data_IF_851013813501
#
_entry.id   IF_851013813501
#
_cell.length_a   1.000
_cell.length_b   1.000
_cell.length_c   1.000
_cell.angle_alpha   90.00
_cell.angle_beta   90.00
_cell.angle_gamma   90.00
#
_symmetry.space_group_name_H-M   'P 1'
#
loop_
_entity.id
_entity.type
_entity.pdbx_description
1 polymer ?
#
# COMPACT_ATOMS: atom_id res chain seq x y z
N UNK A 1 -80.05 -9.47 -3.07
CA UNK A 1 -79.45 -10.68 -3.65
C UNK A 1 -78.17 -10.06 -3.15
N UNK A 2 -77.29 -11.37 -2.94
CA UNK A 2 -76.63 -11.72 -1.84
C UNK A 2 -75.05 -11.28 -1.99
N UNK A 3 -74.39 -11.55 -0.87
CA UNK A 3 -72.95 -12.44 -0.84
C UNK A 3 -71.92 -11.26 -0.16
N UNK A 4 -71.24 -11.52 0.66
CA UNK A 4 -70.09 -10.94 1.31
C UNK A 4 -70.11 -9.71 2.40
N UNK A 5 -70.11 -10.36 3.51
CA UNK A 5 -69.71 -9.55 4.69
C UNK A 5 -69.26 -10.21 6.00
N UNK A 6 -69.37 -11.78 5.79
CA UNK A 6 -69.29 -12.41 7.23
C UNK A 6 -67.88 -12.33 7.40
N UNK A 7 -66.39 -12.24 7.04
CA UNK A 7 -65.44 -12.54 7.43
C UNK A 7 -64.89 -11.50 8.58
N UNK A 8 -65.47 -10.50 8.68
CA UNK A 8 -65.17 -9.56 9.89
C UNK A 8 -65.03 -9.60 11.18
N UNK A 9 -65.83 -10.49 11.56
CA UNK A 9 -66.43 -10.61 13.10
C UNK A 9 -65.68 -12.12 13.92
N UNK A 10 -64.47 -12.76 13.63
CA UNK A 10 -64.34 -13.47 14.13
C UNK A 10 -62.67 -13.06 14.46
N UNK A 11 -61.99 -12.26 14.50
CA UNK A 11 -60.94 -11.96 15.76
C UNK A 11 -60.46 -11.46 16.64
N UNK A 12 -61.93 -10.93 16.96
CA UNK A 12 -62.22 -10.53 18.42
C UNK A 12 -61.71 -11.65 19.90
N UNK A 13 -60.94 -12.33 19.60
CA UNK A 13 -60.25 -13.28 20.50
C UNK A 13 -58.80 -14.13 20.75
N UNK A 14 -58.25 -13.56 20.24
CA UNK A 14 -56.97 -13.78 20.90
C UNK A 14 -55.97 -12.64 21.26
N UNK A 15 -55.99 -11.69 22.68
CA UNK A 15 -54.99 -11.24 23.37
C UNK A 15 -55.08 -11.86 25.38
N UNK A 16 -53.77 -12.47 25.17
CA UNK A 16 -53.47 -12.99 25.66
C UNK A 16 -52.13 -13.26 25.96
N UNK A 17 -51.25 -12.50 26.83
CA UNK A 17 -49.72 -12.65 27.24
C UNK A 17 -48.75 -12.98 26.00
N UNK A 18 -48.31 -11.62 25.80
CA UNK A 18 -46.70 -10.77 25.92
C UNK A 18 -46.49 -10.10 26.79
N UNK A 19 -45.53 -10.16 27.45
CA UNK A 19 -45.22 -9.11 28.70
C UNK A 19 -44.56 -8.30 27.59
N UNK A 20 -45.43 -7.13 27.84
CA UNK A 20 -44.76 -5.87 27.21
C UNK A 20 -43.55 -5.77 27.96
N UNK A 21 -42.23 -5.73 27.85
CA UNK A 21 -41.53 -5.15 28.72
C UNK A 21 -41.45 -3.34 28.49
N UNK A 22 -42.56 -3.05 29.85
CA UNK A 22 -42.18 -1.66 30.31
C UNK A 22 -40.61 -1.13 29.98
N UNK A 23 -40.64 -0.81 28.82
CA UNK A 23 -39.45 -0.09 28.77
C UNK A 23 -39.30 1.57 29.85
N UNK A 24 -38.92 1.22 30.86
CA UNK A 24 -38.82 2.21 31.64
C UNK A 24 -38.29 3.46 31.31
N UNK A 25 -38.84 4.62 30.40
CA UNK A 25 -38.62 5.89 29.84
C UNK A 25 -37.94 6.08 30.77
N UNK A 26 -36.07 5.97 30.93
CA UNK A 26 -35.68 6.59 31.84
C UNK A 26 -36.40 8.44 31.93
N UNK A 27 -36.93 8.73 33.06
CA UNK A 27 -36.90 10.32 33.10
C UNK A 27 -35.55 10.89 33.14
N UNK A 28 -34.99 10.79 32.37
CA UNK A 28 -33.35 11.41 32.22
C UNK A 28 -33.62 12.98 33.08
N UNK A 29 -32.48 12.85 34.16
CA UNK A 29 -32.54 13.88 35.17
C UNK A 29 -32.68 15.01 34.20
N UNK A 30 -33.51 15.87 33.67
CA UNK A 30 -33.38 17.17 33.10
C UNK A 30 -32.83 18.34 34.19
N UNK A 31 -32.77 18.09 35.89
CA UNK A 31 -32.71 18.68 36.78
C UNK A 31 -30.52 19.05 36.63
N UNK A 32 -30.11 18.20 36.21
CA UNK A 32 -28.85 18.51 36.02
C UNK A 32 -28.46 19.43 34.98
N UNK A 33 -29.08 19.91 34.06
CA UNK A 33 -28.87 20.85 32.67
C UNK A 33 -29.20 22.25 32.84
N UNK A 34 -30.07 22.55 33.79
CA UNK A 34 -30.49 23.64 34.29
C UNK A 34 -29.39 24.66 34.96
N UNK A 35 -28.55 24.64 35.54
CA UNK A 35 -27.63 25.63 35.79
C UNK A 35 -26.92 25.78 34.91
N UNK A 36 -26.15 24.83 33.59
CA UNK A 36 -25.25 24.67 32.85
C UNK A 36 -26.02 25.72 31.69
N UNK A 37 -27.36 25.55 31.63
CA UNK A 37 -27.75 26.28 30.79
C UNK A 37 -28.06 27.99 31.15
N UNK A 38 -27.92 28.02 32.40
CA UNK A 38 -28.22 29.45 33.03
C UNK A 38 -27.06 30.02 32.89
N UNK A 39 -26.08 29.28 32.78
CA UNK A 39 -24.97 29.88 33.03
C UNK A 39 -24.00 30.13 31.93
N UNK A 40 -24.72 29.29 30.67
CA UNK A 40 -24.46 29.73 29.27
C UNK A 40 -24.59 30.59 29.04
N UNK A 41 -26.35 30.78 29.23
CA UNK A 41 -27.19 32.43 29.22
C UNK A 41 -26.50 33.60 29.96
N UNK A 42 -26.43 33.60 30.82
CA UNK A 42 -25.49 34.89 31.68
C UNK A 42 -24.04 34.97 31.03
N UNK A 43 -23.31 34.02 30.88
CA UNK A 43 -21.90 34.14 30.16
C UNK A 43 -21.99 34.52 28.59
N UNK A 44 -22.88 34.26 27.80
CA UNK A 44 -23.86 35.60 26.44
C UNK A 44 -23.56 36.52 26.27
N UNK A 45 -24.61 36.55 27.72
CA UNK A 45 -25.14 38.26 27.79
C UNK A 45 -24.17 38.74 28.27
N UNK A 46 -23.02 38.71 29.38
CA UNK A 46 -21.86 39.43 29.83
C UNK A 46 -20.90 39.58 28.09
N UNK A 47 -21.04 38.18 27.91
CA UNK A 47 -19.52 38.23 26.60
C UNK A 47 -20.22 39.33 25.33
N UNK A 48 -21.75 39.14 25.22
CA UNK A 48 -22.28 40.06 23.91
C UNK A 48 -21.71 41.55 24.29
N UNK A 49 -22.27 41.61 25.90
CA UNK A 49 -21.96 43.15 26.22
C UNK A 49 -20.77 43.40 25.83
N UNK A 50 -19.56 42.87 26.66
CA UNK A 50 -18.43 43.04 26.58
C UNK A 50 -17.55 42.86 24.59
N UNK A 51 -18.32 42.62 24.31
CA UNK A 51 -18.25 42.09 22.78
C UNK A 51 -18.72 43.61 22.27
N UNK A 52 -19.64 44.24 22.90
CA UNK A 52 -20.27 45.65 22.15
C UNK A 52 -19.12 46.64 22.86
N UNK A 53 -19.19 46.64 24.13
CA UNK A 53 -17.65 47.76 24.52
C UNK A 53 -16.40 47.93 24.06
N UNK A 54 -16.27 46.59 23.38
CA UNK A 54 -14.95 46.43 22.43
C UNK A 54 -14.99 47.13 21.32
N UNK A 55 -16.46 46.83 20.81
CA UNK A 55 -16.41 47.71 19.30
C UNK A 55 -16.45 48.95 19.35
N UNK A 56 -16.94 49.64 20.48
CA UNK A 56 -17.25 50.95 20.61
C UNK A 56 -15.64 51.47 21.19
N UNK A 57 -14.61 51.27 22.02
CA UNK A 57 -13.51 51.36 22.34
C UNK A 57 -12.52 51.28 20.76
N UNK A 58 -13.10 50.53 19.98
CA UNK A 58 -12.61 50.75 18.72
C UNK A 58 -10.79 50.58 18.30
N UNK A 59 -10.37 50.92 17.24
CA UNK A 59 -8.96 51.24 16.89
C UNK A 59 -8.72 52.43 17.93
N UNK A 60 -7.49 51.86 18.20
CA UNK A 60 -6.45 52.95 19.21
C UNK A 60 -6.34 54.17 18.40
N UNK A 61 -6.78 55.49 18.97
CA UNK A 61 -6.60 57.00 18.59
C UNK A 61 -7.84 57.01 17.62
N UNK A 62 -9.04 56.12 17.32
CA UNK A 62 -10.08 56.26 16.71
C UNK A 62 -11.55 56.15 17.11
N UNK A 63 -11.53 55.57 18.39
CA UNK A 63 -12.70 55.07 18.85
C UNK A 63 -12.46 55.63 20.34
N UNK A 64 -13.57 55.58 21.32
CA UNK A 64 -13.65 55.91 22.65
C UNK A 64 -12.45 55.66 23.61
N UNK A 65 -11.95 56.45 23.97
CA UNK A 65 -10.93 55.73 24.73
C UNK A 65 -11.53 55.14 26.32
N UNK A 66 -12.85 55.43 26.26
CA UNK A 66 -13.14 54.76 27.59
C UNK A 66 -14.37 54.21 27.50
N UNK A 67 -14.59 52.96 28.14
CA UNK A 67 -15.82 51.84 27.89
C UNK A 67 -16.53 52.39 29.58
N UNK A 68 -17.46 51.91 29.17
CA UNK A 68 -18.68 52.40 30.04
C UNK A 68 -18.85 52.17 31.56
N UNK A 69 -17.96 50.99 31.98
CA UNK A 69 -17.56 51.33 33.75
C UNK A 69 -16.39 51.81 33.87
N UNK A 70 -15.43 52.21 33.29
CA UNK A 70 -14.37 53.36 33.60
C UNK A 70 -14.70 54.33 34.68
N UNK A 71 -13.62 54.53 35.58
CA UNK A 71 -14.34 54.61 37.27
C UNK A 71 -15.70 54.30 38.03
N UNK A 72 -16.04 53.58 37.91
CA UNK A 72 -17.07 52.65 38.05
C UNK A 72 -16.67 51.61 39.10
N UNK A 73 -15.75 51.07 38.75
CA UNK A 73 -15.15 49.61 39.00
C UNK A 73 -13.31 50.01 39.64
N UNK A 74 -13.09 49.03 41.02
CA UNK A 74 -11.73 48.97 41.39
C UNK A 74 -10.85 49.05 40.68
N UNK A 75 -9.98 49.55 41.01
CA UNK A 75 -8.76 49.77 39.88
C UNK A 75 -7.90 47.97 39.27
N UNK A 76 -7.67 46.89 40.34
CA UNK A 76 -7.63 45.62 39.67
C UNK A 76 -8.69 45.05 38.78
N UNK A 77 -10.14 45.41 38.79
CA UNK A 77 -11.16 45.44 37.77
C UNK A 77 -10.77 45.39 36.67
N UNK A 78 -10.57 47.32 36.60
CA UNK A 78 -10.14 47.54 35.32
C UNK A 78 -9.32 47.20 34.57
N UNK A 79 -7.90 47.06 35.19
CA UNK A 79 -6.80 46.17 34.47
C UNK A 79 -7.20 45.03 33.82
N UNK A 80 -8.25 44.16 34.51
CA UNK A 80 -8.20 42.76 34.12
C UNK A 80 -9.34 42.66 32.79
N UNK A 81 -10.89 43.73 33.26
CA UNK A 81 -11.93 43.25 32.18
C UNK A 81 -11.71 44.49 31.19
N UNK A 82 -11.33 45.10 31.20
CA UNK A 82 -11.25 46.67 30.10
C UNK A 82 -10.51 45.83 29.03
N UNK A 83 -12.08 46.48 28.43
CA UNK A 83 -11.50 46.14 26.81
C UNK A 83 -10.61 47.71 26.45
N UNK A 84 -9.39 47.03 25.60
CA UNK A 84 -8.44 47.43 25.19
C UNK A 84 -8.50 47.97 23.97
N UNK A 85 -8.02 49.54 23.07
CA UNK A 85 -7.81 49.57 21.73
C UNK A 85 -7.10 48.56 21.47
N UNK A 86 -7.20 48.20 19.56
CA UNK A 86 -6.55 47.47 18.35
C UNK A 86 -6.08 48.18 17.92
N UNK A 87 -4.44 47.81 17.76
CA UNK A 87 -3.77 48.33 16.61
C UNK A 87 -4.39 48.44 15.37
N UNK A 88 -4.80 49.23 14.33
CA UNK A 88 -4.54 49.41 13.31
C UNK A 88 -4.08 48.41 12.20
N UNK A 89 -4.25 47.64 11.38
CA UNK A 89 -3.89 46.66 10.83
C UNK A 89 -3.21 47.41 9.58
N UNK A 90 -1.58 47.06 8.69
CA UNK A 90 -1.17 47.92 8.20
C UNK A 90 -1.61 47.46 6.31
N UNK A 91 -1.66 48.40 5.41
CA UNK A 91 -2.47 48.38 4.62
C UNK A 91 -3.91 48.86 4.64
N UNK A 92 -4.52 49.67 5.72
CA UNK A 92 -5.65 49.49 5.97
C UNK A 92 -5.79 50.91 6.55
N UNK A 93 -7.48 51.37 6.45
CA UNK A 93 -7.93 53.26 6.53
C UNK A 93 -9.21 52.56 7.93
N UNK A 94 -8.78 52.80 9.31
CA UNK A 94 -9.44 52.68 10.44
C UNK A 94 -10.67 53.42 10.88
N UNK A 95 -11.61 53.31 10.88
CA UNK A 95 -12.81 54.07 10.98
C UNK A 95 -14.16 53.40 12.53
N UNK A 96 -14.43 54.67 13.24
CA UNK A 96 -15.19 53.79 14.41
C UNK A 96 -16.09 52.44 14.42
N UNK A 97 -16.54 52.06 15.26
CA UNK A 97 -16.95 50.57 15.31
C UNK A 97 -16.19 49.34 14.62
N UNK A 98 -15.51 49.53 15.42
CA UNK A 98 -14.62 48.37 14.08
C UNK A 98 -14.12 48.33 12.48
N UNK A 99 -15.18 49.58 12.19
CA UNK A 99 -14.65 49.43 10.28
C UNK A 99 -13.84 49.31 10.13
N UNK A 100 -13.21 49.02 8.86
CA UNK A 100 -11.99 48.93 8.19
C UNK A 100 -12.30 49.16 6.83
N UNK A 101 -11.57 49.89 6.17
CA UNK A 101 -10.96 49.88 4.23
C UNK A 101 -10.05 49.56 4.19
N UNK A 102 -10.01 48.23 3.33
CA UNK A 102 -8.36 47.75 3.23
C UNK A 102 -8.32 48.96 1.76
N UNK A 103 -6.32 49.28 1.68
CA UNK A 103 -6.07 49.98 0.48
C UNK A 103 -6.42 49.21 -0.95
N UNK A 104 -6.17 49.78 -2.05
CA UNK A 104 -6.52 49.41 -3.59
C UNK A 104 -5.30 47.92 -3.23
N UNK A 105 -5.62 46.89 -3.87
CA UNK A 105 -4.92 45.50 -4.24
C UNK A 105 -5.08 44.64 -2.62
N UNK A 106 -5.67 45.36 -1.70
CA UNK A 106 -6.08 44.39 -0.35
C UNK A 106 -7.35 44.02 -0.04
N UNK A 107 -7.36 43.07 -0.14
CA UNK A 107 -9.10 42.58 0.45
C UNK A 107 -9.34 41.78 2.10
N UNK A 108 -10.07 41.81 2.79
CA UNK A 108 -10.70 41.77 3.74
C UNK A 108 -10.94 40.31 4.17
N UNK A 109 -10.48 39.93 5.30
CA UNK A 109 -10.51 38.26 5.41
C UNK A 109 -11.06 38.31 6.78
N UNK A 110 -11.73 37.67 7.19
CA UNK A 110 -11.85 37.55 8.86
C UNK A 110 -11.02 36.57 9.05
N UNK A 111 -10.84 36.91 10.53
CA UNK A 111 -9.25 36.13 11.37
C UNK A 111 -9.90 34.70 10.95
N UNK A 112 -8.89 34.13 11.04
CA UNK A 112 -9.00 31.84 10.49
C UNK A 112 -9.20 31.41 12.16
N UNK A 113 -9.27 31.93 13.15
CA UNK A 113 -9.71 30.97 14.56
C UNK A 113 -11.01 31.21 14.60
N UNK A 114 -11.46 30.02 15.23
CA UNK A 114 -12.43 30.04 15.85
C UNK A 114 -13.01 31.71 17.01
N UNK A 115 -12.13 31.43 17.36
CA UNK A 115 -11.82 32.48 18.44
C UNK A 115 -12.30 34.10 17.61
N UNK A 116 -11.31 34.33 16.69
CA UNK A 116 -11.14 35.61 16.32
C UNK A 116 -12.29 35.29 14.87
N UNK A 117 -13.57 34.81 15.14
CA UNK A 117 -14.79 34.87 14.32
C UNK A 117 -15.74 35.54 15.46
N UNK A 118 -15.54 35.26 16.84
CA UNK A 118 -16.26 35.84 17.77
C UNK A 118 -15.84 37.38 18.27
N UNK A 119 -14.32 37.76 18.20
CA UNK A 119 -13.94 39.02 18.27
C UNK A 119 -14.00 39.72 16.12
N UNK A 120 -14.46 40.80 16.22
CA UNK A 120 -14.02 41.21 15.04
C UNK A 120 -12.66 41.61 14.75
N UNK A 121 -11.74 40.97 14.71
CA UNK A 121 -10.45 41.60 14.15
C UNK A 121 -10.20 41.34 12.84
N UNK A 122 -10.62 41.70 11.47
CA UNK A 122 -10.18 42.38 10.21
C UNK A 122 -9.11 41.95 10.06
N UNK A 123 -8.68 41.55 9.14
CA UNK A 123 -7.25 41.39 8.46
C UNK A 123 -7.31 42.05 6.95
N UNK A 124 -6.13 42.69 6.75
CA UNK A 124 -5.86 43.33 4.89
C UNK A 124 -4.89 42.12 4.52
N UNK A 125 -5.35 40.95 3.55
CA UNK A 125 -4.55 40.64 3.20
C UNK A 125 -4.59 40.69 1.49
N UNK A 126 -3.07 41.04 1.16
CA UNK A 126 -2.60 41.51 -0.18
C UNK A 126 -4.26 40.71 -1.00
N UNK A 127 -4.85 41.03 -2.41
CA UNK A 127 -5.86 40.93 -2.66
C UNK A 127 -4.77 40.12 -4.31
N UNK A 128 -5.52 38.46 -4.41
CA UNK A 128 -4.92 38.18 -5.54
C UNK A 128 -6.15 38.48 -6.43
N UNK A 129 -5.89 39.43 -7.14
CA UNK A 129 -6.57 40.40 -8.05
C UNK A 129 -6.40 40.07 -9.39
N UNK A 130 -6.97 40.72 -10.39
CA UNK A 130 -7.09 40.51 -11.62
C UNK A 130 -5.40 39.60 -12.55
N UNK A 131 -4.73 39.69 -11.79
CA UNK A 131 -3.33 39.68 -12.13
C UNK A 131 -2.95 38.47 -12.06
N UNK A 132 -3.27 37.87 -10.74
CA UNK A 132 -3.16 36.76 -10.22
C UNK A 132 -3.96 35.78 -11.05
N UNK A 133 -5.41 35.68 -10.91
CA UNK A 133 -6.48 35.29 -12.16
C UNK A 133 -5.89 35.12 -13.47
N UNK A 134 -5.44 35.94 -13.96
CA UNK A 134 -4.90 35.80 -15.66
C UNK A 134 -3.53 34.82 -15.70
N UNK A 135 -2.83 34.89 -14.68
CA UNK A 135 -1.37 34.39 -14.43
C UNK A 135 -2.18 32.71 -13.93
N UNK A 136 -2.58 32.66 -12.81
CA UNK A 136 -3.64 31.15 -12.85
C UNK A 136 -3.89 30.71 -14.20
N UNK A 137 -4.68 31.51 -15.11
CA UNK A 137 -5.44 31.19 -16.03
C UNK A 137 -4.60 30.85 -17.11
N UNK A 138 -3.23 31.50 -17.52
CA UNK A 138 -2.39 31.37 -18.22
C UNK A 138 -1.39 29.86 -17.94
N UNK A 139 -1.23 29.44 -16.64
CA UNK A 139 -0.49 28.03 -16.35
C UNK A 139 -1.58 26.78 -16.54
N UNK A 140 -2.97 27.37 -16.54
CA UNK A 140 -4.01 25.74 -16.80
C UNK A 140 -3.76 25.84 -18.62
N UNK A 141 -4.20 26.84 -18.90
CA UNK A 141 -3.81 27.04 -20.73
C UNK A 141 -2.60 26.45 -20.99
N UNK A 142 -1.71 26.56 -20.45
CA UNK A 142 0.24 25.61 -20.92
C UNK A 142 0.25 24.50 -20.29
N UNK A 143 -0.50 24.19 -19.26
CA UNK A 143 -1.01 22.68 -18.62
C UNK A 143 -1.34 21.57 -19.50
N UNK A 144 -2.65 22.42 -20.27
CA UNK A 144 -3.75 21.74 -20.85
C UNK A 144 -2.58 21.11 -22.31
N UNK A 145 -1.99 22.11 -22.92
CA UNK A 145 -1.24 22.30 -24.50
C UNK A 145 -0.02 20.78 -23.95
N UNK A 146 0.64 21.02 -22.77
CA UNK A 146 1.37 20.18 -22.55
C UNK A 146 1.34 18.61 -22.24
N UNK A 147 -0.45 18.11 -21.92
CA UNK A 147 -0.85 16.97 -21.64
C UNK A 147 -0.85 16.81 -23.22
N UNK A 148 -1.19 17.41 -24.34
CA UNK A 148 -1.86 17.19 -25.28
C UNK A 148 -0.29 16.88 -25.70
N UNK A 149 0.78 17.95 -26.11
CA UNK A 149 1.58 17.47 -27.02
C UNK A 149 2.70 16.36 -25.84
N UNK A 150 2.60 16.02 -24.87
CA UNK A 150 2.96 14.02 -24.18
C UNK A 150 1.94 13.63 -24.52
N UNK A 151 1.10 13.63 -24.82
CA UNK A 151 -0.01 12.40 -25.54
C UNK A 151 0.49 12.36 -26.89
N UNK A 152 0.72 13.10 -27.77
CA UNK A 152 1.16 12.87 -29.74
C UNK A 152 2.86 12.59 -29.28
N UNK A 153 3.80 13.27 -28.53
CA UNK A 153 5.43 12.13 -28.27
C UNK A 153 5.06 11.01 -27.95
N UNK A 154 4.40 10.97 -27.37
CA UNK A 154 3.91 9.38 -26.63
C UNK A 154 3.51 8.39 -27.48
N UNK A 155 2.86 8.77 -28.39
CA UNK A 155 2.32 8.08 -29.63
C UNK A 155 1.26 7.61 -29.39
N UNK A 156 0.39 8.02 -28.32
CA UNK A 156 -0.99 7.92 -28.00
C UNK A 156 -2.09 8.35 -29.48
N UNK A 157 -1.50 8.80 -30.56
CA UNK A 157 -2.49 9.07 -31.56
C UNK A 157 -1.58 8.65 -33.28
N UNK A 158 -0.37 7.97 -32.61
CA UNK A 158 0.62 8.03 -34.06
C UNK A 158 -0.52 6.80 -34.97
N UNK A 159 -0.69 7.09 -36.31
CA UNK A 159 -1.45 7.06 -37.44
C UNK A 159 -2.99 7.60 -37.38
N UNK A 160 -3.38 8.12 -36.85
CA UNK A 160 -4.47 8.55 -36.44
C UNK A 160 -4.63 10.37 -37.01
N UNK A 161 -5.30 10.90 -38.52
CA UNK A 161 -5.47 12.20 -39.21
C UNK A 161 -5.56 12.97 -38.04
N UNK A 162 -6.89 12.58 -36.85
CA UNK A 162 -7.47 13.15 -35.98
C UNK A 162 -6.42 13.47 -34.76
N UNK A 163 -5.53 12.71 -34.91
CA UNK A 163 -4.75 12.56 -33.66
C UNK A 163 -3.61 14.13 -33.62
N UNK A 164 -3.27 14.60 -35.04
CA UNK A 164 -3.03 15.67 -34.91
C UNK A 164 -3.28 17.38 -34.53
N UNK A 165 -5.00 16.67 -34.63
CA UNK A 165 -6.10 18.18 -34.10
C UNK A 165 -6.05 18.19 -32.60
N UNK A 166 -5.90 17.25 -32.36
CA UNK A 166 -6.03 16.82 -30.32
C UNK A 166 -4.54 17.35 -29.84
N UNK A 167 -3.78 17.54 -30.80
CA UNK A 167 -2.14 18.22 -30.21
C UNK A 167 -2.31 19.46 -30.40
N UNK A 168 -3.04 19.30 -31.54
CA UNK A 168 -2.44 21.07 -31.78
C UNK A 168 -3.90 21.69 -32.15
N UNK A 169 -4.63 21.76 -30.71
CA UNK A 169 -6.28 22.04 -30.91
C UNK A 169 -6.19 24.01 -31.70
N UNK A 170 -7.39 24.40 -32.07
CA UNK A 170 -7.48 25.69 -32.17
C UNK A 170 -7.59 26.51 -30.99
N UNK A 171 -7.74 27.83 -31.11
CA UNK A 171 -7.94 28.52 -29.72
C UNK A 171 -9.96 28.14 -29.13
N UNK A 172 -10.21 28.26 -30.08
CA UNK A 172 -11.85 28.18 -29.37
C UNK A 172 -12.41 26.53 -28.66
N UNK A 173 -11.64 25.48 -29.37
CA UNK A 173 -11.13 23.77 -28.98
C UNK A 173 -10.47 24.10 -27.81
N UNK A 174 -9.48 25.13 -27.33
CA UNK A 174 -8.75 24.79 -26.07
C UNK A 174 -9.74 26.13 -25.09
N UNK A 175 -10.08 26.93 -25.21
CA UNK A 175 -11.61 27.61 -24.85
C UNK A 175 -12.41 26.86 -24.50
N UNK A 176 -12.89 26.05 -25.35
CA UNK A 176 -13.94 25.27 -24.91
C UNK A 176 -14.00 24.35 -23.81
N UNK A 177 -12.68 23.35 -24.26
CA UNK A 177 -12.30 22.59 -23.15
C UNK A 177 -11.74 22.85 -21.61
N UNK A 178 -11.12 24.22 -21.52
CA UNK A 178 -10.77 25.19 -20.30
C UNK A 178 -12.17 25.30 -19.68
N UNK A 179 -13.24 25.85 -20.63
CA UNK A 179 -14.59 26.73 -19.94
C UNK A 179 -14.87 25.05 -19.29
N UNK A 180 -15.07 23.95 -20.11
CA UNK A 180 -15.82 22.43 -19.64
C UNK A 180 -15.31 22.20 -18.24
N UNK A 181 -14.16 22.10 -18.10
CA UNK A 181 -13.28 21.29 -16.80
C UNK A 181 -13.14 22.44 -15.71
N UNK A 182 -14.28 23.19 -15.68
CA UNK A 182 -14.07 24.25 -14.23
C UNK A 182 -14.82 23.95 -13.46
N UNK A 183 -14.30 24.13 -12.21
CA UNK A 183 -14.63 24.16 -10.82
C UNK A 183 -14.74 25.67 -9.81
N UNK A 184 -14.28 26.92 -10.43
CA UNK A 184 -14.03 27.75 -9.30
C UNK A 184 -14.15 29.34 -10.12
N UNK A 185 -14.00 29.07 -11.33
CA UNK A 185 -13.96 30.73 -12.34
C UNK A 185 -15.24 31.05 -13.20
N UNK A 186 -15.67 32.30 -12.33
CA UNK A 186 -17.48 32.27 -13.15
C UNK A 186 -17.61 32.71 -14.91
N UNK A 187 -18.39 32.01 -15.19
CA UNK A 187 -18.63 32.64 -16.86
C UNK A 187 -18.62 33.62 -17.00
N UNK A 188 -18.95 34.96 -16.15
CA UNK A 188 -18.99 36.04 -16.84
C UNK A 188 -17.56 36.80 -16.56
N UNK A 189 -16.86 36.14 -15.63
CA UNK A 189 -15.20 36.84 -15.59
C UNK A 189 -14.38 36.21 -16.82
N UNK A 190 -14.91 34.91 -17.51
CA UNK A 190 -13.65 34.29 -18.18
C UNK A 190 -13.63 35.16 -19.40
N UNK A 191 -14.45 35.46 -20.12
CA UNK A 191 -14.28 36.20 -21.57
C UNK A 191 -12.87 37.05 -21.60
N UNK A 192 -12.89 38.35 -20.67
CA UNK A 192 -11.86 39.43 -20.62
C UNK A 192 -10.62 38.74 -20.09
N UNK A 193 -11.18 37.91 -18.99
CA UNK A 193 -9.43 37.04 -18.64
C UNK A 193 -8.88 36.15 -19.27
N UNK A 194 -9.81 35.38 -20.59
CA UNK A 194 -8.92 34.39 -21.17
C UNK A 194 -7.89 35.07 -22.39
N UNK A 195 -8.29 36.42 -23.10
CA UNK A 195 -7.55 36.93 -23.79
C UNK A 195 -6.24 37.36 -23.30
N UNK A 196 -6.45 37.80 -22.07
CA UNK A 196 -5.39 38.80 -20.92
C UNK A 196 -4.61 37.55 -20.85
N UNK A 197 -5.22 36.59 -20.45
CA UNK A 197 -4.28 34.85 -20.52
C UNK A 197 -3.12 34.16 -21.12
N UNK A 198 -4.22 34.46 -22.12
CA UNK A 198 -3.54 33.66 -23.38
C UNK A 198 -2.01 34.84 -23.76
N UNK A 199 -2.75 36.28 -24.35
CA UNK A 199 -1.28 36.54 -24.35
C UNK A 199 -0.16 36.88 -23.53
N UNK A 200 -0.32 36.37 -22.55
CA UNK A 200 0.41 36.17 -21.24
C UNK A 200 1.39 35.18 -21.48
N UNK A 201 0.62 34.20 -21.85
CA UNK A 201 1.01 32.61 -22.02
C UNK A 201 2.02 33.04 -23.30
N UNK A 202 1.71 33.78 -24.54
CA UNK A 202 2.33 33.68 -25.68
C UNK A 202 3.73 34.46 -25.43
N UNK A 203 3.41 35.67 -24.85
CA UNK A 203 4.42 36.50 -24.05
C UNK A 203 5.84 36.01 -23.45
N UNK A 204 5.14 34.49 -22.91
CA UNK A 204 6.10 34.26 -21.96
C UNK A 204 7.08 32.49 -22.53
N UNK A 205 6.81 32.98 -24.19
CA UNK A 205 7.53 31.62 -25.39
C UNK A 205 6.93 30.22 -24.30
N UNK A 206 5.95 30.56 -23.49
CA UNK A 206 5.23 28.66 -23.53
C UNK A 206 4.44 28.31 -24.16
N UNK A 207 3.84 29.37 -24.97
CA UNK A 207 2.88 28.57 -26.06
C UNK A 207 3.21 29.43 -27.38
N UNK A 208 3.47 28.61 -28.78
CA UNK A 208 3.65 28.87 -29.78
C UNK A 208 2.31 28.54 -31.27
N UNK A 209 2.28 29.87 -31.94
CA UNK A 209 1.36 29.72 -32.80
C UNK A 209 2.17 29.12 -33.74
N UNK A 210 0.78 28.18 -34.41
CA UNK A 210 1.24 27.31 -36.12
C UNK A 210 0.26 27.65 -36.82
N UNK A 211 0.52 28.33 -37.69
CA UNK A 211 -0.33 28.66 -39.45
C UNK A 211 -0.34 27.23 -40.13
N UNK A 212 -1.62 26.49 -40.18
CA UNK A 212 -1.70 25.49 -41.01
C UNK A 212 -2.52 25.71 -42.31
N UNK A 213 -1.94 26.07 -43.68
CA UNK A 213 -2.31 25.48 -44.62
C UNK A 213 -3.18 26.81 -45.06
N UNK A 214 -3.70 27.00 -46.28
CA UNK A 214 -5.18 27.80 -46.71
C UNK A 214 -6.15 28.53 -46.32
N UNK A 215 -6.37 27.29 -44.51
CA UNK A 215 -7.10 28.08 -43.76
C UNK A 215 -6.38 28.51 -42.59
N UNK A 216 -7.53 29.97 -42.81
CA UNK A 216 -6.24 30.95 -41.18
C UNK A 216 -6.54 30.57 -40.33
N UNK A 217 -6.90 29.58 -39.94
CA UNK A 217 -6.97 29.24 -38.12
C UNK A 217 -6.03 29.03 -37.44
N UNK A 218 -5.48 29.59 -36.55
CA UNK A 218 -4.26 29.75 -35.27
C UNK A 218 -4.44 28.89 -34.87
N UNK A 219 -3.28 27.74 -34.77
CA UNK A 219 -3.21 26.37 -33.97
C UNK A 219 -2.56 26.75 -32.67
N UNK A 220 -2.45 26.48 -31.38
CA UNK A 220 -1.55 26.38 -30.42
C UNK A 220 -0.42 25.41 -29.89
N UNK A 221 0.66 25.25 -29.44
CA UNK A 221 1.45 24.40 -29.02
C UNK A 221 2.16 25.15 -27.95
N UNK A 222 2.34 23.96 -26.56
CA UNK A 222 3.42 24.30 -25.72
C UNK A 222 5.29 24.17 -26.41
N UNK A 223 5.78 24.80 -26.36
CA UNK A 223 6.90 25.10 -26.55
C UNK A 223 7.84 24.69 -25.26
N UNK A 224 7.44 24.40 -24.41
CA UNK A 224 8.05 23.71 -23.12
C UNK A 224 8.26 22.13 -23.10
N UNK A 225 9.17 21.78 -22.54
CA UNK A 225 9.06 20.07 -22.94
C UNK A 225 7.65 19.42 -21.92
N UNK A 226 7.05 18.58 -23.03
CA UNK A 226 6.37 18.02 -21.54
C UNK A 226 6.25 17.20 -20.68
N UNK A 227 5.41 17.17 -19.84
CA UNK A 227 5.13 16.26 -18.38
C UNK A 227 4.91 15.19 -19.25
N UNK A 228 5.87 13.82 -19.46
CA UNK A 228 5.73 12.46 -20.01
C UNK A 228 5.39 12.05 -18.92
N UNK A 229 4.13 11.24 -19.37
CA UNK A 229 3.86 10.28 -18.11
C UNK A 229 4.62 9.12 -18.29
N UNK A 230 4.88 8.37 -17.06
CA UNK A 230 6.17 7.51 -16.78
C UNK A 230 5.76 6.10 -17.73
N UNK A 231 4.76 6.04 -18.47
CA UNK A 231 3.97 4.83 -19.01
C UNK A 231 5.03 5.31 -20.25
N UNK A 232 4.99 6.42 -20.89
CA UNK A 232 5.81 6.63 -22.16
C UNK A 232 7.33 6.82 -21.82
N UNK A 233 7.93 6.71 -20.99
CA UNK A 233 9.25 6.32 -20.63
C UNK A 233 9.34 5.20 -20.54
N UNK A 234 8.49 3.93 -20.52
CA UNK A 234 8.96 2.65 -20.44
C UNK A 234 8.51 1.98 -21.63
N UNK A 235 7.27 2.76 -22.68
CA UNK A 235 6.80 1.90 -23.35
C UNK A 235 7.86 1.43 -24.37
N UNK A 236 9.10 2.16 -24.26
CA UNK A 236 10.26 1.50 -25.44
C UNK A 236 11.73 0.69 -24.57
N UNK A 237 11.58 0.18 -23.11
CA UNK A 237 12.40 -0.63 -22.23
C UNK A 237 11.80 -1.92 -22.05
N UNK A 238 10.35 -2.33 -22.44
CA UNK A 238 10.44 -3.42 -21.88
C UNK A 238 10.77 -4.88 -22.83
N UNK A 239 10.95 -4.66 -23.85
CA UNK A 239 11.96 -5.58 -24.42
C UNK A 239 12.88 -5.80 -24.10
N UNK A 240 13.96 -4.97 -24.07
CA UNK A 240 15.57 -5.33 -23.66
C UNK A 240 15.54 -5.69 -21.70
N UNK A 241 14.23 -5.16 -21.26
CA UNK A 241 14.23 -5.71 -19.78
C UNK A 241 14.13 -7.37 -19.94
N UNK A 242 13.18 -7.68 -20.79
CA UNK A 242 12.63 -8.90 -21.00
C UNK A 242 13.95 -9.88 -21.58
N UNK A 243 14.46 -9.43 -22.37
CA UNK A 243 15.72 -10.20 -22.95
C UNK A 243 16.73 -10.58 -21.87
N UNK A 244 16.97 -9.12 -21.33
CA UNK A 244 17.62 -9.50 -19.87
C UNK A 244 17.36 -10.44 -18.97
N UNK A 245 16.06 -10.37 -18.76
CA UNK A 245 15.38 -11.60 -17.91
C UNK A 245 15.59 -12.88 -18.39
N UNK A 246 15.47 -13.15 -19.28
CA UNK A 246 15.58 -14.74 -20.29
C UNK A 246 17.06 -14.85 -20.49
N UNK A 247 17.99 -14.05 -20.19
CA UNK A 247 19.22 -13.78 -20.79
C UNK A 247 19.78 -14.75 -18.96
N UNK A 248 19.41 -14.13 -18.58
CA UNK A 248 19.51 -14.58 -16.86
C UNK A 248 18.86 -15.64 -16.35
N UNK A 249 17.79 -16.06 -16.89
CA UNK A 249 17.49 -17.49 -16.60
C UNK A 249 18.19 -18.58 -17.40
N UNK A 250 18.70 -18.39 -18.49
CA UNK A 250 19.51 -19.05 -19.40
C UNK A 250 20.77 -19.06 -18.80
N UNK A 251 21.53 -17.99 -18.34
CA UNK A 251 23.12 -18.45 -17.52
C UNK A 251 22.74 -19.34 -16.85
N UNK A 252 21.68 -18.82 -15.40
CA UNK A 252 21.44 -19.65 -14.33
C UNK A 252 21.26 -21.37 -14.68
N UNK A 253 20.67 -21.80 -16.13
CA UNK A 253 19.81 -22.94 -15.61
C UNK A 253 21.36 -23.88 -16.72
N UNK A 254 22.48 -22.93 -17.02
CA UNK A 254 23.71 -23.42 -17.75
C UNK A 254 24.50 -24.23 -16.37
N UNK A 255 24.70 -23.27 -15.44
CA UNK A 255 25.71 -23.23 -14.21
C UNK A 255 24.88 -24.42 -13.58
N UNK A 256 23.61 -24.44 -13.24
CA UNK A 256 22.65 -25.43 -12.68
C UNK A 256 23.14 -26.46 -13.10
N UNK A 257 23.11 -27.23 -14.42
CA UNK A 257 23.16 -28.25 -14.84
C UNK A 257 24.73 -28.76 -14.94
N UNK A 258 25.94 -27.60 -15.03
CA UNK A 258 27.10 -27.81 -14.81
C UNK A 258 27.71 -28.22 -13.46
N UNK A 259 27.08 -27.34 -12.26
CA UNK A 259 27.17 -28.10 -11.22
C UNK A 259 26.87 -29.46 -10.85
N UNK A 260 25.42 -29.78 -11.74
CA UNK A 260 25.03 -31.28 -11.51
C UNK A 260 25.91 -31.77 -11.57
N UNK A 261 26.48 -31.47 -13.14
CA UNK A 261 27.06 -32.61 -13.77
C UNK A 261 28.36 -32.82 -13.11
N UNK A 262 29.22 -31.79 -12.34
CA UNK A 262 30.57 -31.51 -11.50
C UNK A 262 29.78 -32.65 -10.18
N UNK A 263 28.79 -32.18 -9.57
CA UNK A 263 28.26 -33.46 -8.28
C UNK A 263 28.30 -34.84 -8.62
N UNK A 264 28.02 -35.67 -10.31
CA UNK A 264 27.64 -36.58 -10.25
C UNK A 264 28.94 -37.56 -10.67
N UNK A 265 30.01 -36.82 -11.52
CA UNK A 265 31.33 -36.90 -11.15
C UNK A 265 32.17 -37.28 -9.83
N UNK A 266 32.17 -36.16 -8.86
CA UNK A 266 32.46 -36.55 -7.80
C UNK A 266 31.84 -37.82 -6.99
N UNK A 267 30.76 -38.16 -7.17
CA UNK A 267 29.72 -39.07 -6.06
C UNK A 267 30.17 -40.38 -6.66
N UNK A 268 30.72 -40.43 -8.02
CA UNK A 268 30.96 -41.59 -8.60
C UNK A 268 32.70 -42.00 -7.73
N UNK A 269 33.29 -41.04 -7.88
CA UNK A 269 34.74 -41.22 -7.17
C UNK A 269 34.64 -41.67 -5.45
N UNK A 270 33.74 -40.92 -4.96
CA UNK A 270 33.66 -41.33 -3.59
C UNK A 270 32.62 -42.83 -3.52
N UNK A 271 32.18 -43.30 -4.27
CA UNK A 271 31.53 -44.54 -4.51
C UNK A 271 32.17 -45.29 -4.12
N UNK A 272 33.25 -45.46 -5.15
CA UNK A 272 34.27 -46.06 -5.88
C UNK A 272 34.79 -46.59 -4.43
N UNK A 273 35.95 -45.44 -3.94
CA UNK A 273 36.73 -45.38 -3.15
C UNK A 273 36.18 -45.90 -1.38
N UNK A 274 34.66 -45.92 -1.27
CA UNK A 274 34.21 -46.60 -0.29
C UNK A 274 33.71 -48.31 -0.46
N UNK A 275 33.53 -48.50 -1.96
CA UNK A 275 33.68 -49.97 -2.16
C UNK A 275 35.07 -50.66 -2.10
N UNK A 276 35.61 -49.80 -2.10
CA UNK A 276 36.90 -50.49 -2.19
C UNK A 276 37.50 -50.51 -0.69
N UNK A 277 37.35 -49.59 0.00
CA UNK A 277 37.52 -50.06 1.58
C UNK A 277 37.23 -50.66 2.02
N UNK A 278 35.90 -50.87 1.81
CA UNK A 278 34.85 -52.26 2.71
C UNK A 278 35.13 -53.40 2.22
N UNK A 279 35.38 -53.71 0.65
CA UNK A 279 36.23 -55.22 0.13
C UNK A 279 37.21 -55.35 1.09
N UNK A 280 38.49 -54.34 1.07
CA UNK A 280 39.91 -54.49 1.75
C UNK A 280 39.61 -54.86 3.31
N UNK A 281 38.39 -54.28 3.98
CA UNK A 281 38.35 -54.34 5.76
C UNK A 281 38.03 -55.73 5.20
N UNK A 282 37.12 -56.51 4.49
CA UNK A 282 36.48 -57.91 4.28
C UNK A 282 37.60 -59.07 3.73
N UNK A 283 38.60 -58.36 3.27
CA UNK A 283 39.54 -59.24 2.66
C UNK A 283 40.02 -59.57 4.14
N UNK A 284 41.20 -58.63 4.39
CA UNK A 284 41.69 -58.42 5.66
C UNK A 284 40.91 -59.24 7.41
N UNK A 285 39.35 -59.39 7.45
CA UNK A 285 39.09 -60.35 7.91
C UNK A 285 38.83 -61.53 7.43
N UNK A 286 39.92 -62.15 6.29
CA UNK A 286 40.05 -63.21 5.97
C UNK A 286 41.09 -63.59 6.87
N UNK A 287 42.14 -62.81 6.63
CA UNK A 287 43.71 -63.61 6.84
C UNK A 287 43.52 -63.56 8.49
N UNK A 288 43.35 -62.34 9.20
CA UNK A 288 43.40 -62.16 10.29
C UNK A 288 42.50 -62.25 11.31
N UNK A 289 42.00 -62.83 12.22
CA UNK A 289 41.25 -63.21 13.02
C UNK A 289 41.29 -62.16 14.04
N UNK A 290 39.51 -61.81 14.49
CA UNK A 290 39.69 -61.05 14.97
C UNK A 290 39.85 -59.64 14.44
N UNK A 291 39.67 -59.47 13.52
CA UNK A 291 39.49 -57.86 12.52
C UNK A 291 38.12 -57.88 12.38
N UNK A 292 38.02 -57.09 12.54
CA UNK A 292 36.07 -56.43 12.38
C UNK A 292 35.73 -56.31 10.67
N UNK A 293 34.60 -57.15 10.14
CA UNK A 293 34.57 -57.04 8.55
C UNK A 293 33.60 -55.83 8.29
N UNK A 294 33.57 -55.05 8.98
CA UNK A 294 32.47 -53.76 9.41
C UNK A 294 32.91 -52.48 9.67
N UNK A 295 32.59 -51.43 8.83
CA UNK A 295 33.04 -49.96 9.41
C UNK A 295 31.76 -49.30 9.41
N UNK A 296 32.25 -48.64 10.51
CA UNK A 296 31.47 -47.32 11.08
C UNK A 296 30.59 -46.40 10.04
N UNK A 297 29.32 -46.55 9.67
CA UNK A 297 29.13 -45.19 8.67
C UNK A 297 29.98 -43.40 9.21
N UNK A 298 29.41 -43.56 10.65
CA UNK A 298 30.19 -42.46 10.93
C UNK A 298 31.50 -42.15 10.90
N UNK A 299 32.51 -43.43 10.70
CA UNK A 299 33.62 -42.92 10.26
C UNK A 299 33.91 -42.87 8.60
N UNK A 300 33.26 -43.39 8.03
CA UNK A 300 33.40 -42.93 6.46
C UNK A 300 32.83 -41.43 6.08
N UNK A 301 31.57 -41.07 7.48
CA UNK A 301 31.10 -39.85 6.93
C UNK A 301 32.20 -38.72 7.26
N UNK A 302 32.93 -38.97 8.47
CA UNK A 302 33.67 -38.01 8.73
C UNK A 302 34.76 -37.90 7.79
N UNK A 303 35.49 -39.26 7.38
CA UNK A 303 36.57 -39.00 6.18
C UNK A 303 35.61 -38.07 5.34
N UNK A 304 34.91 -38.23 4.72
CA UNK A 304 34.16 -37.58 3.58
C UNK A 304 33.70 -36.39 3.70
N UNK A 305 33.01 -35.96 4.53
CA UNK A 305 32.44 -34.89 4.86
C UNK A 305 33.27 -33.58 4.97
N UNK A 306 34.84 -33.91 5.17
CA UNK A 306 35.78 -32.72 5.72
C UNK A 306 35.40 -32.26 4.24
N UNK A 307 34.98 -31.96 3.28
CA UNK A 307 35.10 -31.53 1.94
C UNK A 307 34.20 -31.08 0.76
N UNK A 308 33.17 -32.05 1.16
CA UNK A 308 31.24 -31.82 0.49
C UNK A 308 30.35 -31.52 0.74
N UNK A 309 29.76 -31.25 -0.02
CA UNK A 309 28.54 -30.61 0.53
C UNK A 309 27.72 -31.50 1.32
N UNK A 310 26.73 -31.01 1.47
CA UNK A 310 25.64 -32.09 2.67
C UNK A 310 24.97 -33.07 1.48
N UNK A 311 24.17 -31.96 0.17
CA UNK A 311 23.85 -33.13 -0.69
C UNK A 311 24.24 -33.92 -1.04
N UNK A 312 25.80 -34.20 -1.70
CA UNK A 312 26.72 -34.87 -1.71
C UNK A 312 27.32 -36.19 -0.76
N UNK A 313 26.80 -35.62 -0.36
CA UNK A 313 26.77 -37.04 0.93
C UNK A 313 25.61 -37.93 1.75
N UNK A 314 24.62 -37.25 1.07
CA UNK A 314 23.23 -37.59 1.38
C UNK A 314 23.04 -38.71 0.17
N UNK A 315 23.42 -38.14 -1.15
CA UNK A 315 23.36 -39.06 -2.52
C UNK A 315 23.96 -40.31 -2.48
N UNK A 316 25.59 -40.32 -2.01
CA UNK A 316 26.14 -41.34 -1.47
C UNK A 316 25.68 -42.36 -0.83
N UNK A 317 25.43 -41.84 -0.04
CA UNK A 317 24.61 -42.64 1.32
C UNK A 317 23.51 -43.17 0.64
N UNK A 318 23.08 -42.69 -0.25
CA UNK A 318 21.90 -43.23 -1.06
C UNK A 318 21.96 -44.24 -2.22
N UNK A 319 23.17 -43.86 -2.65
CA UNK A 319 24.01 -44.80 -3.54
C UNK A 319 24.33 -46.64 -3.27
N UNK A 320 24.57 -46.00 -1.98
CA UNK A 320 25.88 -47.06 -1.50
C UNK A 320 24.60 -48.04 -0.84
N UNK A 321 23.54 -47.57 -0.05
CA UNK A 321 22.68 -48.35 0.19
C UNK A 321 22.29 -49.06 -0.30
N UNK A 322 21.34 -48.72 -1.63
CA UNK A 322 21.01 -49.66 -2.69
C UNK A 322 22.10 -51.05 -3.49
N UNK A 323 23.34 -50.88 -3.23
CA UNK A 323 24.06 -51.93 -3.41
C UNK A 323 24.13 -53.54 -2.66
N UNK A 324 23.79 -53.93 -3.38
CA UNK A 324 23.08 -55.60 -3.28
C UNK A 324 24.33 -56.20 -2.65
N UNK A 325 25.63 -55.35 -3.03
CA UNK A 325 27.04 -56.73 -1.94
C UNK A 325 26.99 -55.90 -0.71
N UNK A 326 26.48 -54.89 -0.28
CA UNK A 326 26.49 -54.41 1.06
C UNK A 326 25.59 -54.66 2.01
N UNK A 327 26.00 -55.15 2.87
CA UNK A 327 24.86 -55.19 4.22
C UNK A 327 24.64 -54.37 4.98
N UNK A 328 24.03 -53.77 5.08
CA UNK A 328 23.39 -52.11 6.57
C UNK A 328 23.20 -53.30 7.67
N UNK A 329 23.55 -52.62 8.61
CA UNK A 329 23.35 -53.12 10.24
C UNK A 329 23.01 -52.59 11.00
N UNK A 330 22.59 -52.17 12.05
CA UNK A 330 22.81 -51.11 13.34
C UNK A 330 23.47 -52.11 14.49
N UNK A 331 24.33 -51.81 15.16
CA UNK A 331 25.45 -51.91 16.10
C UNK A 331 25.11 -50.81 17.01
N UNK A 332 25.70 -51.53 18.80
CA UNK A 332 25.64 -50.75 19.86
C UNK A 332 26.15 -49.44 19.82
N UNK A 333 27.22 -49.28 18.73
CA UNK A 333 27.75 -47.93 17.95
C UNK A 333 27.36 -46.94 16.79
N UNK A 334 26.52 -47.88 16.20
CA UNK A 334 25.82 -47.00 15.60
C UNK A 334 25.63 -48.17 13.87
N UNK A 335 24.95 -47.23 13.03
CA UNK A 335 24.93 -48.03 11.93
C UNK A 335 26.61 -48.55 11.15
N UNK A 336 26.50 -49.65 10.87
CA UNK A 336 27.24 -50.14 10.21
C UNK A 336 27.20 -50.74 8.83
N UNK A 337 28.40 -50.83 8.10
CA UNK A 337 27.99 -51.09 6.52
C UNK A 337 29.54 -52.29 6.45
N UNK A 338 29.05 -53.52 5.91
CA UNK A 338 30.17 -54.45 5.78
C UNK A 338 30.07 -54.77 4.11
N UNK A 339 30.71 -55.62 3.85
CA UNK A 339 30.98 -55.83 2.26
C UNK A 339 30.37 -57.41 2.29
N UNK A 340 29.51 -58.12 1.24
CA UNK A 340 29.04 -59.55 1.05
C UNK A 340 28.95 -60.23 0.20
N UNK A 341 29.87 -59.17 -1.04
CA UNK A 341 29.84 -59.80 -2.42
C UNK A 341 31.59 -60.12 -2.36
N UNK A 342 31.55 -61.39 -3.69
CA UNK A 342 32.69 -62.23 -3.75
C UNK A 342 33.77 -61.50 -3.53
N UNK A 343 34.89 -62.36 -3.16
CA UNK A 343 36.05 -61.50 -2.87
C UNK A 343 37.19 -62.27 -3.81
N UNK A 344 37.76 -61.41 -4.48
CA UNK A 344 39.13 -62.19 -5.03
C UNK A 344 39.87 -62.83 -4.19
N UNK A 345 39.77 -63.98 -5.11
CA UNK A 345 40.84 -64.90 -4.63
C UNK A 345 40.55 -66.14 -3.28
N UNK A 346 39.04 -65.85 -3.17
CA UNK A 346 38.43 -67.30 -1.96
C UNK A 346 37.83 -67.89 -2.59
N UNK A 347 38.11 -69.30 -2.67
CA UNK A 347 37.01 -70.10 -2.74
C UNK A 347 36.20 -70.47 -1.39
N UNK A 348 34.91 -70.73 -1.68
CA UNK A 348 34.24 -70.68 -0.63
C UNK A 348 34.89 -72.56 -0.19
N UNK A 349 34.95 -73.11 1.15
CA UNK A 349 35.08 -74.27 0.80
C UNK A 349 33.44 -74.94 1.29
N UNK A 350 33.40 -76.33 0.51
CA UNK A 350 31.97 -76.81 -0.13
C UNK A 350 31.22 -76.75 0.81
N UNK A 351 30.12 -75.89 1.31
CA UNK A 351 28.53 -76.33 2.33
C UNK A 351 28.32 -78.03 2.72
N UNK A 352 29.05 -78.55 3.72
CA UNK A 352 29.02 -79.70 4.49
C UNK A 352 27.08 -79.16 4.66
N UNK A 353 26.42 -80.59 4.38
CA UNK A 353 25.02 -80.97 4.54
C UNK A 353 25.10 -81.04 6.08
N UNK A 354 24.33 -79.73 6.28
CA UNK A 354 23.17 -79.98 7.83
C UNK A 354 22.21 -80.20 7.91
N UNK A 355 21.73 -81.42 8.48
CA UNK A 355 20.65 -81.80 8.70
C UNK A 355 19.27 -81.31 8.45
N UNK A 356 17.93 -81.71 8.04
CA UNK A 356 17.03 -81.38 7.92
C UNK A 356 16.41 -80.54 9.50
N UNK A 357 15.25 -79.31 9.61
CA UNK A 357 15.17 -79.15 10.83
C UNK A 357 13.66 -79.77 11.40
N UNK A 358 13.64 -80.18 12.63
CA UNK A 358 12.06 -80.82 13.49
C UNK A 358 11.42 -79.81 12.74
N UNK A 359 10.12 -80.56 12.30
CA UNK A 359 8.86 -80.26 12.68
C UNK A 359 8.16 -79.95 13.96
N UNK A 360 7.94 -79.09 14.35
CA UNK A 360 6.71 -78.93 15.62
C UNK A 360 5.80 -77.61 14.88
N UNK A 361 4.63 -78.38 15.49
CA UNK A 361 2.92 -77.86 15.92
C UNK A 361 2.99 -76.54 15.27
N UNK A 362 2.19 -76.45 14.48
CA UNK A 362 1.08 -75.75 13.59
C UNK A 362 -0.20 -76.66 13.66
N UNK A 363 -0.74 -76.65 14.68
CA UNK A 363 -2.31 -77.06 15.48
C UNK A 363 -2.33 -76.25 16.66
N UNK A 364 -2.88 -75.55 16.76
CA UNK A 364 -4.03 -74.86 17.89
C UNK A 364 -4.13 -73.70 17.55
N UNK A 365 -5.49 -72.90 16.92
CA UNK A 365 -6.05 -71.47 16.16
C UNK A 365 -6.24 -71.42 15.34
N UNK A 366 -7.14 -72.52 14.72
CA UNK A 366 -8.22 -72.27 13.65
C UNK A 366 -9.35 -73.61 14.13
N UNK A 367 -10.40 -72.71 15.18
CA UNK A 367 -11.36 -72.93 15.55
C UNK A 367 -11.94 -72.41 16.66
N UNK A 368 -12.40 -70.66 16.34
CA UNK A 368 -12.62 -70.33 17.09
C UNK A 368 -13.20 -68.75 16.58
N UNK A 369 -13.24 -68.70 14.74
CA UNK A 369 -14.21 -68.04 14.09
C UNK A 369 -14.98 -68.58 13.23
N UNK A 370 -15.70 -69.83 13.51
CA UNK A 370 -16.85 -70.20 12.49
C UNK A 370 -18.22 -71.03 13.14
N UNK A 371 -18.66 -69.91 14.52
CA UNK A 371 -19.53 -69.98 15.15
C UNK A 371 -19.86 -68.32 15.37
N UNK A 372 -20.52 -67.85 14.64
CA UNK A 372 -21.45 -66.83 14.96
C UNK A 372 -21.83 -66.44 13.39
N UNK A 373 -23.29 -66.47 13.54
CA UNK A 373 -23.84 -66.13 11.97
C UNK A 373 -24.46 -66.81 11.05
N UNK A 374 -25.40 -67.80 11.06
CA UNK A 374 -26.40 -68.05 9.94
C UNK A 374 -27.79 -67.90 10.88
N UNK A 375 -28.66 -67.48 10.29
CA UNK A 375 -30.19 -67.73 10.81
C UNK A 375 -30.24 -68.79 10.12
#
# INVERSE_FOLDING_TARGET
MPYQQDEIMLTLAHNSTRPARLRQREKTSSRCRLPLIAFLVVSSIIGGWWRHEKMQVGYCGVGTPHWSLHGRVPDWVNRIVAPHCEVCPPHASCFPDMRVVCDEGFSIRPGSSVLGRLLPRPKCEADRGRAYEVKRLARQVREELQVRHAAWRCGGYWGDPEGWTLAFPSETELKGTLTANRTEISNATFGPLWEEALQQAVAQHEVKAIHLGPTADLHRFSASMPRLPLSCAFQGRYDHLFALLLHGVFVASLLSIWGRRRGVARLKDLVNHTLDSLRDRATLGLYVPDTPRYIHVQHLVDRICSGQPWYVVEQWKAVIQRNKHIRTNTRDSGATWEWVGPLTGHRKPARSQAAPPRRSSRLEKRNQVQREGSI
#
